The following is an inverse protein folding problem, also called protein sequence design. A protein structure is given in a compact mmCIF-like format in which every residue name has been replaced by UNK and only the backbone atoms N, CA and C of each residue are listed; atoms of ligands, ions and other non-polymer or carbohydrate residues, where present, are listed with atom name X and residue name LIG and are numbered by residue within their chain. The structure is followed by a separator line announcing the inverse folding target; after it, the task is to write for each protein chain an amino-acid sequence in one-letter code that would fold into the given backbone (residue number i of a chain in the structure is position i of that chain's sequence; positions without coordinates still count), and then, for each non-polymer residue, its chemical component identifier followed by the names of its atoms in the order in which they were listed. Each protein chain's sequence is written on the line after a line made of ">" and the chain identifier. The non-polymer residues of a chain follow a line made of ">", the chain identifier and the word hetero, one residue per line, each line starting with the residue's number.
data_IF_250871728881
#
_entry.id   IF_250871728881
#
_cell.length_a   1.000
_cell.length_b   1.000
_cell.length_c   1.000
_cell.angle_alpha   90.00
_cell.angle_beta   90.00
_cell.angle_gamma   90.00
#
_symmetry.space_group_name_H-M   'P 1'
#
loop_
_entity.id
_entity.type
_entity.pdbx_description
1 polymer ?
#
# COMPACT_ATOMS: atom_id res chain seq x y z
N UNK A 1 -1.76 16.57 1.51
CA UNK A 1 -2.40 15.51 2.00
C UNK A 1 -2.58 16.07 3.09
N UNK A 2 -3.44 15.38 4.07
CA UNK A 2 -3.34 15.97 5.27
C UNK A 2 -4.73 16.99 5.86
N UNK A 3 -5.93 15.93 5.77
CA UNK A 3 -7.11 16.50 6.19
C UNK A 3 -7.80 15.25 6.86
N UNK A 4 -7.90 13.93 6.46
CA UNK A 4 -8.38 12.90 7.23
C UNK A 4 -7.66 11.92 7.92
N UNK A 5 -6.32 12.24 8.06
CA UNK A 5 -5.04 11.13 8.76
C UNK A 5 -3.82 10.95 8.23
N UNK A 6 -2.70 10.52 8.53
CA UNK A 6 -1.58 9.78 8.30
C UNK A 6 -1.04 8.75 7.76
N UNK A 7 -2.27 7.84 8.29
CA UNK A 7 -2.62 6.29 8.01
C UNK A 7 -2.43 5.75 6.51
N UNK A 8 -2.14 4.86 5.91
CA UNK A 8 -2.30 4.15 4.79
C UNK A 8 -3.58 3.96 3.79
N UNK A 9 -4.35 4.38 4.56
CA UNK A 9 -6.35 4.38 3.89
C UNK A 9 -6.87 5.36 4.43
N UNK A 10 -6.17 6.42 4.95
CA UNK A 10 -6.96 7.53 5.67
C UNK A 10 -7.25 8.93 4.39
N UNK A 11 -6.41 8.62 3.02
CA UNK A 11 -6.49 9.69 1.99
C UNK A 11 -7.76 9.00 1.41
N UNK A 12 -8.99 10.52 0.84
CA UNK A 12 -10.01 10.08 0.15
C UNK A 12 -9.62 9.04 -1.11
N UNK A 13 -8.84 9.18 -1.70
CA UNK A 13 -8.34 8.40 -2.77
C UNK A 13 -8.11 6.86 -2.30
N UNK A 14 -7.32 7.03 -1.00
CA UNK A 14 -7.65 5.39 -0.72
C UNK A 14 -8.63 4.91 -0.04
N UNK A 15 -9.63 5.57 1.03
CA UNK A 15 -10.84 4.77 0.58
C UNK A 15 -11.38 4.78 -0.20
N UNK A 16 -11.88 5.52 -1.48
CA UNK A 16 -12.69 4.99 -2.87
C UNK A 16 -11.77 3.70 -3.13
N UNK A 17 -10.45 3.25 -3.14
CA UNK A 17 -10.11 1.94 -3.91
C UNK A 17 -10.14 0.93 -2.75
N UNK A 18 -10.20 1.30 -1.31
CA UNK A 18 -10.78 0.36 -0.32
C UNK A 18 -12.35 -0.36 -0.34
N UNK A 19 -13.18 0.65 -0.88
CA UNK A 19 -14.71 0.82 -1.38
C UNK A 19 -14.74 -0.42 -2.22
N UNK A 20 -14.34 -0.15 -3.50
CA UNK A 20 -13.78 -0.87 -4.60
C UNK A 20 -13.85 -1.98 -4.35
N UNK A 21 -12.46 -2.20 -3.56
CA UNK A 21 -11.99 -3.63 -3.07
C UNK A 21 -12.66 -4.46 -2.54
N UNK A 22 -13.67 -3.83 -1.74
CA UNK A 22 -14.60 -4.53 -0.46
C UNK A 22 -15.66 -5.32 -1.26
N UNK A 23 -16.47 -4.81 -2.20
CA UNK A 23 -17.23 -5.23 -3.11
C UNK A 23 -16.99 -6.34 -3.89
N UNK A 24 -15.47 -6.71 -3.83
CA UNK A 24 -14.84 -7.60 -4.88
C UNK A 24 -14.86 -9.04 -4.35
N UNK A 25 -14.90 -9.83 -5.28
CA UNK A 25 -14.39 -11.15 -4.81
C UNK A 25 -12.79 -11.44 -4.39
N UNK A 26 -12.16 -12.11 -3.28
CA UNK A 26 -10.74 -12.61 -3.17
C UNK A 26 -10.09 -12.61 -4.42
N UNK A 27 -10.21 -13.26 -5.55
CA UNK A 27 -9.72 -13.45 -7.09
C UNK A 27 -9.73 -11.66 -7.41
N UNK A 28 -10.45 -11.24 -7.56
CA UNK A 28 -10.51 -9.76 -8.20
C UNK A 28 -10.14 -8.99 -7.06
N UNK A 29 -9.99 -9.07 -6.19
CA UNK A 29 -9.46 -7.76 -5.07
C UNK A 29 -7.84 -8.11 -5.38
N UNK A 30 -6.73 -9.79 -5.18
CA UNK A 30 -5.73 -9.88 -6.16
C UNK A 30 -5.31 -9.25 -7.28
N UNK A 31 -6.15 -9.64 -8.33
CA UNK A 31 -6.78 -8.45 -9.81
C UNK A 31 -6.05 -7.23 -9.73
N UNK A 32 -6.62 -6.74 -8.56
CA UNK A 32 -6.73 -5.68 -8.80
C UNK A 32 -5.09 -3.98 -8.22
N UNK A 33 -4.86 -5.62 -6.99
CA UNK A 33 -3.50 -5.29 -6.44
C UNK A 33 -2.68 -5.24 -7.20
N UNK A 34 -2.44 -6.68 -7.93
CA UNK A 34 -1.48 -7.06 -9.22
C UNK A 34 -1.47 -5.96 -10.02
N UNK A 35 -2.61 -5.71 -10.93
CA UNK A 35 -2.76 -4.46 -11.83
C UNK A 35 -2.57 -3.21 -11.18
N UNK A 36 -2.69 -2.83 -9.68
CA UNK A 36 -2.29 -1.19 -9.52
C UNK A 36 -0.49 -1.30 -9.32
N UNK A 37 -0.42 -2.51 -8.89
CA UNK A 37 1.47 -2.15 -8.93
C UNK A 37 2.00 -2.17 -10.17
N UNK A 38 1.35 -3.34 -11.21
CA UNK A 38 1.90 -3.09 -12.27
C UNK A 38 2.05 -2.25 -13.34
N UNK A 39 1.03 -1.07 -13.12
CA UNK A 39 0.68 0.24 -13.49
C UNK A 39 1.46 1.08 -13.08
N UNK A 40 1.88 1.59 -11.83
CA UNK A 40 2.59 1.87 -11.27
C UNK A 40 4.28 1.64 -11.76
N UNK A 41 4.77 0.03 -11.69
CA UNK A 41 6.20 -0.10 -12.72
C UNK A 41 6.37 0.51 -13.16
N UNK A 42 5.52 0.14 -14.69
CA UNK A 42 5.30 0.80 -16.06
C UNK A 42 5.24 2.32 -15.97
N UNK A 43 4.28 2.48 -15.44
CA UNK A 43 4.87 4.58 -15.46
C UNK A 43 6.36 4.82 -14.75
N UNK A 44 6.87 4.18 -14.30
CA UNK A 44 8.30 4.10 -13.80
C UNK A 44 8.29 5.62 -12.67
N UNK A 45 7.15 6.03 -11.95
CA UNK A 45 7.21 7.50 -11.11
C UNK A 45 6.39 8.11 -12.56
N UNK A 46 6.38 8.32 -13.50
CA UNK A 46 6.11 9.46 -14.14
C UNK A 46 4.64 9.87 -13.27
N UNK A 47 4.26 10.95 -13.49
CA UNK A 47 3.47 11.81 -12.92
C UNK A 47 2.05 11.61 -13.74
N UNK A 48 2.20 11.25 -15.07
CA UNK A 48 0.79 10.95 -15.86
C UNK A 48 0.41 9.16 -15.67
N UNK A 49 1.21 9.00 -14.56
CA UNK A 49 0.45 7.35 -14.43
C UNK A 49 -1.27 7.59 -14.04
N UNK A 50 -1.71 6.49 -14.39
CA UNK A 50 -3.68 5.80 -13.98
C UNK A 50 -3.68 5.74 -12.80
N UNK A 51 -2.31 4.90 -12.04
CA UNK A 51 -2.46 4.54 -10.81
C UNK A 51 -2.19 6.08 -9.79
N UNK A 52 -2.83 6.35 -8.65
CA UNK A 52 -2.02 7.47 -7.91
C UNK A 52 -1.37 6.89 -6.81
N UNK A 53 0.03 7.64 -6.09
CA UNK A 53 0.57 7.46 -4.64
C UNK A 53 0.04 6.63 -3.48
N UNK A 54 -1.69 7.16 -3.60
CA UNK A 54 -2.35 7.17 -2.59
C UNK A 54 -2.76 5.44 -2.44
N UNK A 55 -3.45 4.91 -3.89
CA UNK A 55 -3.68 4.05 -4.38
C UNK A 55 -2.15 2.70 -4.34
N UNK A 56 -1.37 3.47 -3.89
CA UNK A 56 -0.31 2.40 -4.33
C UNK A 56 0.18 1.85 -2.76
N UNK A 57 -0.12 2.96 -2.24
CA UNK A 57 -0.07 3.25 -0.54
C UNK A 57 -0.78 2.16 -0.07
N UNK A 58 -2.27 2.20 -0.58
CA UNK A 58 -3.26 1.55 0.21
C UNK A 58 -2.90 -0.11 -0.46
N UNK A 59 -2.57 -0.42 -1.71
CA UNK A 59 -2.40 -1.77 -2.40
C UNK A 59 -1.44 -2.24 -1.78
N UNK A 60 -0.14 -1.64 -0.95
CA UNK A 60 0.63 -2.77 -0.49
C UNK A 60 0.43 -2.93 1.05
N UNK A 61 -0.66 -1.87 1.86
CA UNK A 61 -1.15 -1.89 2.87
C UNK A 61 -2.10 -2.89 3.33
N UNK A 62 -2.89 -3.25 2.04
CA UNK A 62 -3.39 -4.52 1.94
C UNK A 62 -2.73 -5.71 1.77
N UNK A 63 -1.45 -5.78 1.01
CA UNK A 63 -1.08 -6.54 0.89
C UNK A 63 -0.03 -7.43 2.61
N UNK A 64 0.46 -6.39 3.10
CA UNK A 64 0.99 -6.26 4.39
C UNK A 64 -0.04 -6.88 4.86
N UNK A 65 -1.23 -6.21 5.17
CA UNK A 65 -2.65 -6.58 6.56
C UNK A 65 -2.42 -8.08 6.35
N UNK A 66 -2.73 -8.58 5.03
CA UNK A 66 -2.51 -10.46 5.27
C UNK A 66 -1.31 -11.14 5.11
N UNK A 67 -0.15 -10.56 6.32
CA UNK A 67 0.20 -11.28 6.20
C UNK A 67 0.91 -11.16 7.78
N UNK A 68 1.66 -12.11 8.47
CA UNK A 68 1.31 -12.78 9.87
C UNK A 68 1.70 -11.47 10.62
N UNK A 69 2.99 -11.32 10.30
CA UNK A 69 3.49 -9.05 11.40
C UNK A 69 2.55 -8.43 10.60
N UNK A 70 1.92 -8.19 9.44
CA UNK A 70 1.50 -6.91 9.23
C UNK A 70 0.05 -7.07 9.32
N UNK A 71 -0.60 -7.92 9.83
CA UNK A 71 -2.30 -8.25 10.54
C UNK A 71 -2.40 -7.28 11.88
N UNK A 72 -1.13 -7.02 12.97
CA UNK A 72 -1.17 -6.36 13.79
C UNK A 72 -0.62 -4.84 13.54
N UNK A 73 -0.57 -4.14 12.40
CA UNK A 73 -0.06 -2.95 12.31
C UNK A 73 -1.53 -1.65 12.65
N UNK A 74 -1.96 -0.85 13.33
CA UNK A 74 -2.86 -0.19 14.14
C UNK A 74 -3.42 0.47 12.86
N UNK A 75 -3.04 0.64 11.57
CA UNK A 75 -4.48 1.48 10.50
C UNK A 75 -5.40 0.16 9.85
N UNK A 76 -4.93 -0.83 10.35
CA UNK A 76 -6.29 -2.11 9.87
C UNK A 76 -7.03 -1.95 11.36
N UNK A 77 -7.39 -1.27 12.52
CA UNK A 77 -7.86 -1.36 13.28
C UNK A 77 -9.47 -0.70 12.68
N UNK A 78 -9.17 0.22 11.99
CA UNK A 78 -10.45 1.11 11.25
C UNK A 78 -10.65 0.15 10.55
N UNK A 79 -10.35 -0.63 9.70
CA UNK A 79 -10.83 -1.80 8.18
C UNK A 79 -9.99 -3.04 8.28
N UNK A 80 -10.61 -3.56 9.77
CA UNK A 80 -10.70 -4.94 9.87
C UNK A 80 -10.30 -5.77 9.16
N UNK A 81 -11.55 -5.86 8.18
CA UNK A 81 -11.67 -7.02 7.21
C UNK A 81 -10.74 -7.03 5.99
N UNK A 82 -10.01 -5.83 6.11
CA UNK A 82 -8.70 -6.22 4.96
C UNK A 82 -7.83 -7.58 5.58
N UNK A 83 -7.74 -8.12 6.01
CA UNK A 83 -6.48 -8.37 6.95
C UNK A 83 -7.21 -10.09 6.51
N UNK A 84 -8.43 -10.33 6.02
CA UNK A 84 -8.63 -11.49 5.13
C UNK A 84 -9.10 -11.38 3.90
N UNK A 85 -8.83 -10.47 3.18
CA UNK A 85 -9.15 -9.85 1.77
C UNK A 85 -8.34 -11.31 0.63
N UNK A 86 -6.85 -11.06 1.16
CA UNK A 86 -6.45 -11.80 0.38
C UNK A 86 -6.03 -13.39 0.45
N UNK A 87 -5.58 -14.34 -0.42
CA UNK A 87 -5.49 -15.88 -0.37
C UNK A 87 -3.80 -16.02 0.45
N UNK A 88 -3.62 -16.93 1.73
CA UNK A 88 -2.91 -17.27 2.22
C UNK A 88 -2.39 -18.43 2.20
N UNK A 89 -0.64 -18.20 2.25
CA UNK A 89 0.11 -17.37 2.32
C UNK A 89 0.36 -16.35 0.86
N UNK A 90 0.58 -15.35 1.39
CA UNK A 90 0.61 -14.03 0.10
C UNK A 90 1.90 -14.51 -0.51
N UNK A 91 2.01 -14.33 -2.07
CA UNK A 91 2.99 -14.77 -2.76
C UNK A 91 4.25 -13.56 -2.59
N UNK A 92 5.80 -14.56 -2.35
CA UNK A 92 6.23 -13.53 -2.27
C UNK A 92 6.78 -12.73 -3.66
N UNK A 93 6.54 -13.11 -4.63
CA UNK A 93 6.32 -11.81 -5.47
C UNK A 93 5.51 -10.61 -5.21
N UNK A 94 4.76 -10.88 -5.09
CA UNK A 94 3.61 -9.81 -5.20
C UNK A 94 4.02 -9.07 -4.01
N UNK A 95 4.98 -8.95 -2.54
CA UNK A 95 5.64 -8.35 -2.02
C UNK A 95 6.72 -7.60 -2.69
N UNK A 96 7.27 -8.29 -3.51
CA UNK A 96 8.19 -7.67 -4.59
C UNK A 96 7.68 -6.25 -5.51
N UNK A 97 6.81 -7.06 -5.70
CA UNK A 97 6.21 -5.54 -6.31
C UNK A 97 5.64 -4.92 -5.81
N UNK A 98 4.84 -5.05 -4.37
CA UNK A 98 4.79 -3.78 -3.95
C UNK A 98 5.64 -3.18 -3.50
N UNK A 99 7.03 -3.42 -3.15
CA UNK A 99 7.69 -2.58 -2.58
C UNK A 99 8.83 -1.96 -3.73
N UNK A 100 8.46 -2.48 -5.05
CA UNK A 100 9.24 -1.66 -6.17
C UNK A 100 8.42 -1.12 -6.69
N UNK A 101 6.93 -0.94 -6.36
CA UNK A 101 5.68 -0.16 -6.72
C UNK A 101 6.01 1.62 -5.31
N UNK A 102 6.19 1.32 -4.35
CA UNK A 102 6.38 2.07 -3.53
C UNK A 102 7.80 2.41 -3.32
N UNK A 103 8.35 2.06 -4.17
CA UNK A 103 10.34 3.15 -4.16
C UNK A 103 9.47 4.12 -5.57
N UNK A 104 9.21 3.80 -6.47
CA UNK A 104 9.17 4.63 -8.06
C UNK A 104 8.05 5.66 -8.03
N UNK A 105 6.60 4.79 -7.08
CA UNK A 105 5.41 5.97 -6.92
C UNK A 105 5.77 6.97 -5.77
N UNK A 106 6.28 6.61 -4.50
CA UNK A 106 6.98 7.60 -3.43
C UNK A 106 7.94 7.76 -3.07
N UNK A 107 8.56 8.29 -4.16
CA UNK A 107 10.29 8.15 -3.59
C UNK A 107 10.71 8.91 -2.40
N UNK A 108 11.70 8.99 -2.13
CA UNK A 108 12.09 9.58 -0.88
C UNK A 108 12.38 11.17 -1.20
N UNK A 109 11.86 12.19 -0.65
CA UNK A 109 11.62 13.62 -1.37
C UNK A 109 11.15 14.14 -2.15
N UNK A 110 9.88 12.78 -2.66
CA UNK A 110 9.46 13.08 -3.73
C UNK A 110 8.08 14.09 -3.82
N UNK A 111 7.46 14.02 -4.90
CA UNK A 111 5.88 15.35 -4.85
C UNK A 111 5.13 14.72 -3.46
N UNK A 112 5.07 13.35 -3.45
CA UNK A 112 3.78 12.94 -2.50
C UNK A 112 4.48 12.98 -1.53
N UNK A 113 5.43 13.76 -1.04
CA UNK A 113 6.33 14.37 0.40
C UNK A 113 6.29 15.69 0.77
N UNK A 114 6.36 16.69 -0.76
CA UNK A 114 6.27 17.93 -0.82
C UNK A 114 4.64 18.17 -0.55
N UNK A 115 3.80 17.67 -0.38
CA UNK A 115 2.63 17.62 -0.68
C UNK A 115 1.62 18.14 0.64
N UNK A 116 2.49 17.48 1.60
CA UNK A 116 1.92 17.32 3.05
C UNK A 116 1.97 18.78 3.83
N UNK A 117 1.09 19.15 3.91
CA UNK A 117 0.57 20.84 4.47
C UNK A 117 1.23 20.69 5.61
N UNK A 118 1.13 19.53 6.88
CA UNK A 118 1.67 19.73 8.11
C UNK A 118 2.74 18.77 8.75
N UNK A 119 3.69 19.12 9.09
CA UNK A 119 4.87 18.31 9.37
C UNK A 119 4.42 17.17 10.12
N UNK A 120 4.37 16.99 11.21
CA UNK A 120 3.68 16.02 11.91
C UNK A 120 2.85 14.65 11.40
N UNK A 121 2.17 15.02 10.61
CA UNK A 121 1.29 14.28 10.05
C UNK A 121 2.27 13.64 8.68
N UNK A 122 2.58 14.24 8.29
CA UNK A 122 4.11 13.80 6.94
C UNK A 122 5.10 12.72 7.47
N UNK A 123 5.58 12.86 8.98
CA UNK A 123 6.48 12.43 9.72
C UNK A 123 5.80 10.71 10.08
N UNK A 124 4.24 10.73 10.69
CA UNK A 124 3.38 9.96 10.73
C UNK A 124 3.63 8.77 9.64
N UNK A 125 3.20 9.58 8.07
CA UNK A 125 2.75 9.03 7.66
C UNK A 125 4.17 8.24 6.44
N UNK A 126 5.07 9.01 6.97
CA UNK A 126 6.63 8.25 6.48
C UNK A 126 7.00 7.12 7.30
N UNK A 127 6.82 6.87 8.75
CA UNK A 127 6.53 6.13 9.56
C UNK A 127 5.84 4.47 9.24
N UNK A 128 4.64 5.29 9.08
CA UNK A 128 3.47 3.93 8.24
C UNK A 128 3.93 3.34 7.33
N UNK A 129 4.63 3.83 6.21
CA UNK A 129 5.08 3.67 4.76
C UNK A 129 6.56 2.61 4.92
N UNK A 130 7.25 3.28 5.54
CA UNK A 130 8.64 2.31 6.41
C UNK A 130 8.14 1.16 6.83
N UNK A 131 7.50 0.90 7.79
CA UNK A 131 6.58 0.23 8.28
C UNK A 131 6.16 -1.23 7.65
N UNK A 132 5.39 -0.65 6.22
CA UNK A 132 4.92 -1.33 5.00
C UNK A 132 5.82 -1.97 4.53
N UNK A 133 7.43 -1.21 4.61
CA UNK A 133 8.48 -1.67 3.15
C UNK A 133 8.97 -2.75 4.21
N UNK A 134 9.11 -2.51 5.46
CA UNK A 134 9.68 -3.63 6.47
C UNK A 134 9.14 -4.96 6.15
N UNK A 135 7.62 -5.00 6.59
CA UNK A 135 6.90 -6.07 6.56
C UNK A 135 7.06 -6.76 5.28
N UNK A 136 7.15 -6.08 4.06
CA UNK A 136 6.71 -6.70 2.40
C UNK A 136 8.20 -7.38 2.24
N UNK A 137 9.50 -6.49 2.83
CA UNK A 137 11.19 -7.22 2.79
C UNK A 137 11.05 -8.19 3.18
N UNK A 138 10.46 -8.40 4.12
CA UNK A 138 10.53 -10.00 5.36
C UNK A 138 9.63 -10.57 4.35
N UNK A 139 8.55 -10.22 3.79
CA UNK A 139 7.82 -11.39 3.22
C UNK A 139 8.50 -11.74 1.44
N UNK A 140 9.26 -10.64 0.69
CA UNK A 140 9.75 -11.05 -0.39
C UNK A 140 10.99 -12.00 -0.08
N UNK A 141 11.85 -11.90 1.36
CA UNK A 141 13.02 -12.57 1.40
C UNK A 141 12.90 -13.81 2.29
N UNK A 142 11.36 -13.76 2.44
CA UNK A 142 11.04 -15.33 3.23
C UNK A 142 10.74 -16.63 2.32
N UNK A 143 10.12 -16.34 0.81
CA UNK A 143 10.45 -17.00 -0.12
C UNK A 143 11.49 -18.04 -0.50
N UNK A 144 13.04 -17.16 -0.42
CA UNK A 144 14.03 -18.13 -0.41
C UNK A 144 14.32 -19.07 0.06
N UNK A 145 13.59 -20.14 0.68
CA UNK A 145 14.08 -21.37 1.19
C UNK A 145 13.78 -22.24 1.35
#
# INVERSE_FOLDING_TARGET
>A
MGTWGSGPFDSDTAEDFLDEMEERSAPRRLEVVEHTFRTAIEAGGNSTSSVLPEEVVAAAAVVAANVPTGRSLPWNEEYPSVTEWLAKPVAPLLASSAIQALELTVPTGGWFWRSWVDADEREEAQAAINSLRAVLLHVSEGGSR
#
